data_IF_455890032357
#
_entry.id   IF_455890032357
#
_cell.length_a   1.000
_cell.length_b   1.000
_cell.length_c   1.000
_cell.angle_alpha   90.00
_cell.angle_beta   90.00
_cell.angle_gamma   90.00
#
_symmetry.space_group_name_H-M   'P 1'
#
loop_
_entity.id
_entity.type
_entity.pdbx_description
1 polymer ?
#
# COMPACT_ATOMS: atom_id res chain seq x y z
N UNK A 1 66.89 -30.74 6.96
CA UNK A 1 66.58 -30.14 8.30
C UNK A 1 66.31 -28.44 8.44
N UNK A 2 65.09 -28.10 8.70
CA UNK A 2 64.17 -27.14 8.32
C UNK A 2 64.43 -25.91 9.39
N UNK A 3 63.99 -24.44 9.06
CA UNK A 3 62.52 -24.01 9.72
C UNK A 3 61.85 -23.31 8.28
N UNK A 4 60.94 -23.25 7.99
CA UNK A 4 59.40 -22.67 7.85
C UNK A 4 59.01 -22.15 8.86
N UNK A 5 59.62 -20.21 9.15
CA UNK A 5 59.38 -19.73 9.88
C UNK A 5 58.67 -18.41 9.24
N UNK A 6 57.15 -17.74 9.50
CA UNK A 6 56.73 -17.22 8.94
C UNK A 6 56.23 -16.83 7.38
N UNK A 7 54.80 -17.04 7.60
CA UNK A 7 53.97 -16.48 7.13
C UNK A 7 53.07 -17.30 7.29
N UNK A 8 53.13 -16.35 9.09
CA UNK A 8 51.12 -16.46 9.58
C UNK A 8 50.78 -15.42 9.42
N UNK A 9 49.77 -14.75 9.08
CA UNK A 9 48.67 -13.95 8.86
C UNK A 9 49.06 -13.01 7.45
N UNK A 10 47.65 -13.45 6.66
CA UNK A 10 47.10 -12.74 5.91
C UNK A 10 45.54 -13.85 5.78
N UNK A 11 44.86 -14.27 6.61
CA UNK A 11 43.30 -14.64 5.99
C UNK A 11 42.69 -13.88 6.56
N UNK A 12 42.81 -12.78 7.38
CA UNK A 12 41.49 -11.98 7.95
C UNK A 12 40.21 -12.04 6.27
N UNK A 13 39.83 -13.22 6.47
CA UNK A 13 38.35 -13.07 6.03
C UNK A 13 37.35 -12.45 6.33
N UNK A 14 37.60 -11.33 6.22
CA UNK A 14 36.40 -10.12 6.52
C UNK A 14 35.02 -10.72 5.86
N UNK A 15 34.41 -11.39 6.72
CA UNK A 15 32.97 -12.18 6.22
C UNK A 15 32.24 -10.92 6.75
N UNK A 16 31.68 -9.84 5.69
CA UNK A 16 31.28 -8.38 5.58
C UNK A 16 29.65 -9.67 5.69
N UNK A 17 28.63 -10.21 6.58
CA UNK A 17 27.38 -10.22 6.87
C UNK A 17 26.65 -9.68 6.44
N UNK A 18 26.73 -9.03 4.87
CA UNK A 18 25.60 -7.48 4.57
C UNK A 18 24.26 -8.58 4.72
N UNK A 19 23.89 -8.87 5.31
CA UNK A 19 22.31 -8.71 5.78
C UNK A 19 21.64 -7.98 4.65
N UNK A 20 21.39 -8.33 3.39
CA UNK A 20 20.46 -8.26 2.47
C UNK A 20 19.13 -8.59 2.93
N UNK A 21 18.92 -7.28 3.58
CA UNK A 21 17.38 -7.86 4.41
C UNK A 21 16.13 -7.59 3.12
N UNK A 22 15.62 -8.42 2.29
CA UNK A 22 15.11 -8.38 1.89
C UNK A 22 14.05 -7.43 1.81
N UNK A 23 13.87 -6.64 1.42
CA UNK A 23 12.55 -5.65 1.31
C UNK A 23 11.42 -6.29 0.46
N UNK A 24 10.21 -6.14 1.54
CA UNK A 24 9.11 -6.60 1.15
C UNK A 24 8.59 -6.06 0.05
N UNK A 25 8.22 -6.89 -1.33
CA UNK A 25 7.79 -5.84 -2.15
C UNK A 25 6.19 -5.48 -1.99
N UNK A 26 6.03 -4.58 -1.86
CA UNK A 26 4.92 -4.02 -1.57
C UNK A 26 4.59 -3.05 -2.97
N UNK A 27 3.03 -4.38 -3.89
CA UNK A 27 2.87 -3.86 -5.27
C UNK A 27 2.11 -2.42 -5.34
N UNK A 28 1.24 -2.34 -4.26
CA UNK A 28 0.15 -1.57 -4.34
C UNK A 28 -0.22 -1.46 -3.17
N UNK A 29 -0.73 -0.08 -2.24
CA UNK A 29 -1.41 0.37 -1.28
C UNK A 29 -2.69 0.96 -1.45
N UNK A 30 -3.70 0.55 -0.76
CA UNK A 30 -4.58 1.50 -0.96
C UNK A 30 -5.47 1.35 0.06
N UNK A 31 -6.47 2.60 0.82
CA UNK A 31 -7.43 2.83 1.94
C UNK A 31 -8.64 2.11 1.57
N UNK A 32 -9.38 1.88 2.38
CA UNK A 32 -10.93 2.07 2.27
C UNK A 32 -11.13 2.64 3.66
N UNK A 33 -12.34 3.34 3.55
CA UNK A 33 -13.06 4.10 4.20
C UNK A 33 -14.67 3.19 4.64
N UNK A 34 -14.97 3.33 5.75
CA UNK A 34 -16.76 2.68 6.10
C UNK A 34 -17.71 3.53 6.53
N UNK A 35 -18.16 2.93 7.26
CA UNK A 35 -19.26 3.79 8.02
C UNK A 35 -18.95 4.65 9.19
N UNK A 36 -17.50 4.60 9.41
CA UNK A 36 -17.17 5.55 10.69
C UNK A 36 -15.97 6.24 10.36
N UNK A 37 -16.04 6.84 9.40
CA UNK A 37 -14.69 7.10 8.23
C UNK A 37 -13.88 8.38 8.81
N UNK A 38 -14.37 9.09 10.86
CA UNK A 38 -13.68 9.82 11.42
C UNK A 38 -13.19 9.01 13.02
N UNK A 39 -12.99 7.60 12.41
CA UNK A 39 -12.65 6.54 13.41
C UNK A 39 -12.25 5.28 13.15
N UNK A 40 -11.87 5.05 11.93
CA UNK A 40 -11.49 4.11 11.38
C UNK A 40 -10.70 4.36 9.99
N UNK A 41 -10.23 3.29 9.68
CA UNK A 41 -9.44 3.04 8.36
C UNK A 41 -9.39 1.75 7.94
N UNK A 42 -9.35 1.44 6.89
CA UNK A 42 -8.72 -0.22 6.21
C UNK A 42 -7.92 0.14 5.22
N UNK A 43 -6.85 -0.35 5.88
CA UNK A 43 -5.57 -0.08 5.14
C UNK A 43 -5.18 -1.76 4.63
N UNK A 44 -4.78 -1.57 2.92
CA UNK A 44 -4.99 -3.00 2.47
C UNK A 44 -3.99 -2.78 1.26
N UNK A 45 -2.95 -3.78 1.37
CA UNK A 45 -2.00 -3.68 0.22
C UNK A 45 -1.66 -5.28 -0.47
N UNK A 46 -1.36 -5.23 -1.59
CA UNK A 46 -0.82 -6.18 -2.63
C UNK A 46 0.66 -6.65 -2.38
N UNK A 47 0.88 -7.73 -2.40
CA UNK A 47 2.59 -8.08 -2.15
C UNK A 47 2.22 -9.78 -3.33
N UNK A 48 3.70 -10.25 -3.42
CA UNK A 48 3.68 -11.51 -4.45
C UNK A 48 3.33 -12.46 -3.06
N UNK A 49 2.85 -13.80 -3.50
CA UNK A 49 2.47 -14.77 -2.01
C UNK A 49 3.13 -15.26 -1.16
N UNK A 50 4.44 -15.15 -1.95
CA UNK A 50 5.56 -15.96 -1.31
C UNK A 50 6.28 -14.77 -0.06
N UNK A 51 5.21 -13.80 0.21
CA UNK A 51 5.80 -12.96 1.69
C UNK A 51 5.27 -13.31 2.03
N UNK A 52 5.25 -13.66 3.34
CA UNK A 52 4.94 -13.85 4.60
C UNK A 52 4.71 -12.55 5.82
N UNK A 53 4.33 -11.75 5.36
CA UNK A 53 4.82 -10.45 5.72
C UNK A 53 3.38 -9.28 6.44
N UNK A 54 2.87 -9.65 7.60
CA UNK A 54 1.53 -8.79 7.69
C UNK A 54 2.08 -7.68 8.89
N UNK A 55 2.86 -7.58 9.22
CA UNK A 55 3.29 -6.27 10.02
C UNK A 55 3.24 -5.22 9.15
N UNK A 56 2.04 -4.05 10.40
CA UNK A 56 1.94 -2.84 10.12
C UNK A 56 2.45 -1.80 11.25
N UNK A 57 3.23 -0.95 10.96
CA UNK A 57 3.63 -0.06 12.19
C UNK A 57 2.99 1.45 12.18
N UNK A 58 2.28 1.64 13.32
CA UNK A 58 1.64 3.08 13.14
C UNK A 58 1.75 4.31 14.19
N UNK A 59 1.70 5.22 13.65
CA UNK A 59 2.29 6.31 14.72
C UNK A 59 0.90 7.82 14.15
N UNK A 60 0.78 8.53 15.18
CA UNK A 60 0.50 9.75 15.12
C UNK A 60 1.81 10.78 14.23
N UNK A 61 1.05 11.83 14.10
CA UNK A 61 2.06 12.89 13.81
C UNK A 61 2.45 14.08 14.78
N UNK A 62 0.99 14.12 15.62
CA UNK A 62 0.90 15.19 16.89
C UNK A 62 1.81 14.52 18.03
N UNK A 63 2.41 13.79 17.99
CA UNK A 63 3.45 12.91 19.43
C UNK A 63 4.67 12.24 18.97
N UNK A 64 5.76 13.02 19.78
CA UNK A 64 6.99 11.96 18.85
C UNK A 64 6.69 10.86 19.82
N UNK A 65 6.30 9.80 19.03
CA UNK A 65 5.29 8.39 19.78
C UNK A 65 6.11 7.42 18.58
N UNK A 66 6.45 6.19 19.79
CA UNK A 66 7.29 5.00 19.00
C UNK A 66 5.54 4.42 17.70
N UNK A 67 6.34 3.91 16.96
CA UNK A 67 5.38 3.43 15.99
C UNK A 67 4.53 2.11 17.14
N UNK A 68 3.38 2.23 17.20
CA UNK A 68 2.53 0.82 17.21
C UNK A 68 2.57 -0.18 16.14
N UNK A 69 3.07 -1.12 16.84
CA UNK A 69 2.91 -2.28 15.96
C UNK A 69 1.34 -3.15 15.87
N UNK A 70 1.01 -3.72 14.34
CA UNK A 70 -0.68 -3.98 14.09
C UNK A 70 0.12 -5.49 13.35
N UNK A 71 -0.62 -6.52 13.14
CA UNK A 71 -0.69 -7.36 12.43
C UNK A 71 -1.59 -7.15 11.34
N UNK A 72 -1.62 -8.11 10.50
CA UNK A 72 -2.69 -8.37 9.38
C UNK A 72 -3.36 -9.01 9.34
N UNK A 73 -4.37 -9.57 8.47
CA UNK A 73 -4.92 -10.83 7.91
C UNK A 73 -4.14 -10.79 6.08
N UNK A 74 -4.45 -12.06 5.57
CA UNK A 74 -3.78 -12.05 4.20
C UNK A 74 -4.95 -12.98 4.11
N UNK A 75 -5.13 -12.90 2.31
CA UNK A 75 -6.31 -13.38 1.65
C UNK A 75 -4.93 -14.21 0.54
N UNK A 76 -5.73 -14.79 -0.28
CA UNK A 76 -5.16 -15.11 -1.82
C UNK A 76 -5.64 -14.31 -2.95
N UNK A 77 -4.77 -13.89 -3.52
CA UNK A 77 -5.38 -13.21 -4.96
C UNK A 77 -6.08 -13.93 -5.31
N UNK A 78 -7.57 -13.57 -6.01
CA UNK A 78 -8.34 -14.38 -6.83
C UNK A 78 -7.96 -15.04 -7.86
N UNK A 79 -8.71 -15.90 -9.04
CA UNK A 79 -7.93 -16.31 -10.33
C UNK A 79 -6.84 -17.28 -9.92
N UNK A 80 -6.34 -17.30 -8.47
CA UNK A 80 -4.64 -18.10 -8.55
C UNK A 80 -3.51 -17.49 -8.80
N UNK A 81 -4.04 -16.46 -9.22
CA UNK A 81 -2.81 -15.18 -9.06
C UNK A 81 -1.77 -15.53 -8.02
N UNK A 82 -0.60 -15.47 -8.26
CA UNK A 82 0.38 -14.98 -7.26
C UNK A 82 0.59 -14.19 -6.10
N UNK A 83 -0.16 -13.56 -5.99
CA UNK A 83 -0.35 -12.39 -5.40
C UNK A 83 -1.32 -12.82 -3.75
N UNK A 84 -0.66 -11.86 -2.53
CA UNK A 84 -1.36 -11.73 -1.75
C UNK A 84 -2.40 -9.97 -1.24
N UNK A 85 -3.56 -10.31 -1.20
CA UNK A 85 -4.26 -9.37 -0.40
C UNK A 85 -4.03 -9.32 1.11
N UNK A 86 -3.27 -8.11 1.47
CA UNK A 86 -3.60 -7.81 3.15
C UNK A 86 -4.09 -7.02 3.93
N UNK A 87 -4.76 -6.98 4.74
CA UNK A 87 -5.94 -5.73 5.37
C UNK A 87 -5.99 -5.94 6.64
N UNK A 88 -5.60 -4.51 7.10
CA UNK A 88 -5.94 -4.15 8.69
C UNK A 88 -6.93 -2.95 8.52
N UNK A 89 -8.33 -3.30 9.54
CA UNK A 89 -8.86 -2.54 9.73
C UNK A 89 -8.47 -2.08 11.25
N UNK A 90 -8.48 -0.68 11.17
CA UNK A 90 -7.86 0.19 12.35
C UNK A 90 -9.39 0.39 12.73
N UNK A 91 -9.45 0.77 14.40
CA UNK A 91 -10.56 0.84 14.81
C UNK A 91 -9.89 2.09 15.92
N UNK A 92 -10.83 3.09 16.34
CA UNK A 92 -11.27 3.76 17.53
C UNK A 92 -9.61 4.78 17.38
N UNK A 93 -9.23 4.82 15.77
CA UNK A 93 -8.81 6.30 15.98
C UNK A 93 -8.91 7.61 15.99
N UNK A 94 -8.25 8.60 16.21
CA UNK A 94 -8.65 10.09 16.70
C UNK A 94 -9.43 10.53 15.33
N UNK A 95 -10.45 11.51 15.78
CA UNK A 95 -10.76 12.24 14.55
C UNK A 95 -10.02 12.63 14.04
N UNK A 96 -10.12 13.57 12.55
CA UNK A 96 -9.37 15.28 12.25
C UNK A 96 -7.38 14.50 12.38
N UNK A 97 -7.23 13.79 12.18
CA UNK A 97 -5.76 13.18 12.86
C UNK A 97 -4.86 12.49 11.68
N UNK A 98 -4.20 12.91 11.64
CA UNK A 98 -2.90 12.57 10.43
C UNK A 98 -2.50 11.46 10.74
N UNK A 99 -1.88 10.03 10.34
CA UNK A 99 -1.61 9.15 10.87
C UNK A 99 -0.25 8.79 9.64
N UNK A 100 0.88 8.56 10.24
CA UNK A 100 1.76 7.20 9.00
C UNK A 100 1.99 6.25 9.64
N UNK A 101 1.90 5.27 8.81
CA UNK A 101 2.25 4.24 8.95
C UNK A 101 3.54 3.55 8.03
N UNK A 102 4.32 2.51 8.39
CA UNK A 102 4.88 1.77 7.33
C UNK A 102 4.78 0.06 7.27
N UNK A 103 4.60 -0.44 6.14
CA UNK A 103 4.61 -2.12 5.97
C UNK A 103 5.90 -3.03 6.06
N UNK A 104 5.43 -3.50 6.71
CA UNK A 104 6.10 -4.76 6.85
C UNK A 104 7.97 -4.03 7.45
N UNK A 105 8.58 -4.31 7.07
CA UNK A 105 10.23 -4.18 6.87
C UNK A 105 10.60 -3.04 6.32
N UNK A 106 9.40 -2.41 5.37
CA UNK A 106 9.73 -1.30 4.84
C UNK A 106 10.21 -0.21 5.75
N UNK A 107 10.88 0.94 4.63
CA UNK A 107 11.33 2.55 5.43
C UNK A 107 10.32 3.10 4.39
N UNK A 108 9.50 2.94 3.88
CA UNK A 108 8.36 3.87 2.97
C UNK A 108 7.27 4.22 4.15
N UNK A 109 6.97 5.29 4.20
CA UNK A 109 6.46 6.19 5.03
C UNK A 109 4.86 6.52 4.19
N UNK A 110 4.06 5.78 4.34
CA UNK A 110 2.32 6.07 4.07
C UNK A 110 1.58 7.12 4.80
N UNK A 111 0.77 7.81 4.44
CA UNK A 111 -0.13 8.39 5.12
C UNK A 111 -1.58 8.95 4.77
N UNK A 112 -2.61 8.95 5.93
CA UNK A 112 -3.72 9.18 5.70
C UNK A 112 -4.01 9.93 7.18
N UNK A 113 -5.65 10.64 6.57
CA UNK A 113 -6.11 11.53 7.90
C UNK A 113 -7.82 10.31 8.10
N UNK A 114 -8.11 11.00 9.25
CA UNK A 114 -9.51 10.52 9.47
C UNK A 114 -10.27 11.80 9.08
N UNK A 115 -11.42 11.69 8.75
CA UNK A 115 -12.64 12.81 8.70
C UNK A 115 -12.54 13.27 10.27
N UNK A 116 -12.82 14.14 10.36
CA UNK A 116 -13.68 14.96 11.69
C UNK A 116 -14.61 14.29 11.91
N UNK A 117 -15.56 14.33 12.97
CA UNK A 117 -16.10 14.48 13.71
C UNK A 117 -17.34 14.97 13.49
N UNK A 118 -17.28 16.39 12.90
CA UNK A 118 -18.32 16.80 12.35
C UNK A 118 -18.18 17.49 11.02
N UNK A 119 -19.02 17.85 10.16
CA UNK A 119 -19.02 18.24 9.09
C UNK A 119 -18.07 19.73 8.86
N UNK A 120 -16.52 19.29 8.13
CA UNK A 120 -15.89 20.63 7.75
C UNK A 120 -16.71 21.54 7.26
N UNK A 121 -15.99 22.70 6.92
CA UNK A 121 -16.75 23.86 6.12
C UNK A 121 -16.60 23.28 5.04
N UNK A 122 -15.37 22.75 4.55
CA UNK A 122 -15.03 21.93 3.29
C UNK A 122 -14.85 20.85 3.06
N UNK A 123 -15.78 19.80 2.58
CA UNK A 123 -15.82 18.61 2.57
C UNK A 123 -15.27 18.39 0.75
N UNK A 124 -14.02 17.46 -0.11
CA UNK A 124 -13.88 17.40 -1.18
C UNK A 124 -14.31 15.85 -1.22
N UNK A 125 -14.97 15.86 -2.49
CA UNK A 125 -14.87 14.48 -3.18
C UNK A 125 -14.97 14.24 -4.30
N UNK A 126 -14.74 13.23 -4.61
CA UNK A 126 -14.52 12.66 -6.04
C UNK A 126 -15.21 11.40 -6.25
N UNK A 127 -16.17 11.47 -7.59
CA UNK A 127 -17.40 10.30 -7.35
C UNK A 127 -16.47 9.99 -9.48
N UNK A 128 -16.79 8.38 -9.79
CA UNK A 128 -16.03 7.95 -10.88
C UNK A 128 -16.47 6.56 -10.91
N UNK A 129 -16.63 6.33 -12.25
CA UNK A 129 -16.61 4.64 -12.56
C UNK A 129 -15.96 4.54 -13.68
N UNK A 130 -16.13 3.39 -14.39
CA UNK A 130 -15.28 3.01 -15.98
C UNK A 130 -14.22 3.18 -16.36
N UNK A 131 -13.27 2.98 -15.57
CA UNK A 131 -11.91 3.80 -15.09
C UNK A 131 -11.10 2.89 -15.58
N UNK A 132 -10.63 1.88 -16.36
CA UNK A 132 -9.14 0.77 -16.55
C UNK A 132 -9.95 0.53 -17.44
N UNK A 133 -10.42 0.82 -19.10
CA UNK A 133 -11.34 -0.02 -20.40
C UNK A 133 -9.71 -0.90 -20.96
N UNK A 134 -8.88 0.26 -21.79
CA UNK A 134 -7.62 0.32 -22.92
C UNK A 134 -6.41 0.37 -22.56
N UNK A 135 -6.37 1.77 -21.56
CA UNK A 135 -5.16 2.72 -21.75
C UNK A 135 -4.78 3.03 -20.57
N UNK A 136 -3.65 2.13 -20.04
CA UNK A 136 -3.21 3.02 -18.76
C UNK A 136 -2.54 4.54 -18.79
N UNK A 137 -2.35 4.74 -20.13
CA UNK A 137 -1.78 6.26 -19.64
C UNK A 137 -3.03 7.14 -19.75
N UNK A 138 -4.42 6.60 -19.97
CA UNK A 138 -5.53 7.15 -19.56
C UNK A 138 -5.84 7.18 -18.45
N UNK A 139 -5.76 6.20 -17.72
CA UNK A 139 -6.28 5.69 -16.14
C UNK A 139 -5.21 6.51 -15.64
N UNK A 140 -3.92 6.55 -15.78
CA UNK A 140 -2.75 7.30 -14.88
C UNK A 140 -3.14 8.27 -14.96
N UNK A 141 -3.59 8.93 -15.76
CA UNK A 141 -3.88 10.57 -16.39
C UNK A 141 -4.86 11.31 -15.46
N UNK A 142 -5.98 10.30 -15.22
CA UNK A 142 -6.89 10.59 -14.76
C UNK A 142 -6.79 10.62 -13.14
N UNK A 143 -6.15 9.37 -12.61
CA UNK A 143 -5.53 9.75 -11.13
C UNK A 143 -4.96 10.62 -10.74
N UNK A 144 -3.83 10.95 -11.47
CA UNK A 144 -3.44 11.87 -11.49
C UNK A 144 -4.04 13.48 -11.07
N UNK A 145 -4.60 13.92 -12.47
CA UNK A 145 -5.87 14.66 -12.41
C UNK A 145 -6.68 14.80 -11.00
N UNK A 146 -7.55 13.75 -10.96
CA UNK A 146 -8.08 13.42 -9.50
C UNK A 146 -7.08 13.52 -8.26
N UNK A 147 -6.44 13.12 -8.54
CA UNK A 147 -5.54 13.52 -7.06
C UNK A 147 -4.87 15.24 -6.64
N UNK A 148 -4.76 15.80 -7.96
CA UNK A 148 -4.51 16.93 -7.80
C UNK A 148 -5.29 18.03 -7.43
N UNK A 149 -6.66 17.88 -7.24
CA UNK A 149 -7.85 18.77 -6.79
C UNK A 149 -7.98 18.07 -5.27
N UNK A 150 -7.07 17.58 -4.74
CA UNK A 150 -7.11 17.17 -2.96
C UNK A 150 -8.43 16.92 -2.64
N UNK A 151 -8.90 15.47 -2.89
CA UNK A 151 -10.27 14.98 -2.55
C UNK A 151 -9.70 14.72 -0.87
N UNK A 152 -10.66 14.23 -0.31
CA UNK A 152 -10.84 14.19 1.24
C UNK A 152 -11.29 12.52 1.47
N UNK A 153 -12.04 12.79 0.08
CA UNK A 153 -11.97 10.59 -0.30
C UNK A 153 -13.26 10.97 -1.57
N UNK A 154 -12.87 9.70 -2.79
CA UNK A 154 -13.25 9.12 -3.48
C UNK A 154 -14.53 7.57 -3.37
N UNK A 155 -15.35 8.85 -4.15
CA UNK A 155 -16.58 7.25 -4.58
C UNK A 155 -16.19 6.81 -5.46
N UNK A 156 -16.00 4.95 -5.79
CA UNK A 156 -16.21 4.19 -7.08
C UNK A 156 -17.02 3.94 -7.57
N UNK A 157 -18.15 4.36 -8.52
CA UNK A 157 -19.15 3.61 -8.75
C UNK A 157 -19.50 2.19 -9.24
N UNK A 158 -18.41 1.67 -10.01
CA UNK A 158 -18.45 0.50 -10.45
C UNK A 158 -17.29 0.76 -11.86
N UNK A 159 -17.31 -0.78 -12.28
CA UNK A 159 -17.23 -0.68 -13.62
C UNK A 159 -15.37 -0.71 -13.81
N UNK A 160 -14.68 -0.97 -12.84
CA UNK A 160 -13.11 -0.85 -12.46
C UNK A 160 -12.29 -0.72 -13.19
N UNK A 161 -11.76 -2.43 -13.09
CA UNK A 161 -10.51 -2.56 -14.25
C UNK A 161 -10.73 -3.77 -15.31
N UNK A 162 -12.33 -3.77 -15.70
CA UNK A 162 -12.97 -4.52 -16.89
C UNK A 162 -12.00 -5.89 -17.43
N UNK A 163 -11.66 -6.24 -15.96
CA UNK A 163 -11.14 -7.85 -16.25
C UNK A 163 -11.94 -8.77 -16.53
N UNK A 164 -13.41 -9.11 -16.59
CA UNK A 164 -13.42 -10.05 -17.29
C UNK A 164 -13.83 -9.30 -19.02
N UNK A 165 -13.23 -10.53 -19.42
CA UNK A 165 -13.61 -10.52 -20.66
C UNK A 165 -14.72 -10.42 -21.30
N UNK A 166 -15.23 -10.16 -22.46
CA UNK A 166 -16.40 -10.26 -23.36
C UNK A 166 -17.13 -10.99 -23.86
N UNK A 167 -16.41 -12.14 -23.49
CA UNK A 167 -17.12 -13.94 -23.92
C UNK A 167 -16.81 -14.32 -22.29
N UNK A 168 -17.90 -14.28 -21.76
CA UNK A 168 -18.64 -14.85 -20.92
C UNK A 168 -17.76 -16.26 -19.93
N UNK A 169 -17.64 -16.66 -20.67
CA UNK A 169 -17.09 -17.77 -20.70
C UNK A 169 -15.39 -18.62 -20.27
N UNK A 170 -14.46 -16.76 -20.23
CA UNK A 170 -12.95 -17.20 -19.75
C UNK A 170 -13.17 -16.53 -18.49
N UNK A 171 -12.53 -16.98 -17.75
CA UNK A 171 -11.58 -16.44 -15.90
C UNK A 171 -11.59 -14.91 -16.24
N UNK A 172 -11.80 -14.38 -14.68
CA UNK A 172 -11.34 -13.10 -14.92
C UNK A 172 -9.50 -12.67 -14.97
N UNK A 173 -9.04 -11.78 -15.96
CA UNK A 173 -7.87 -11.05 -15.59
C UNK A 173 -7.50 -10.61 -14.48
N UNK A 174 -6.97 -11.25 -13.88
CA UNK A 174 -5.91 -10.75 -12.24
C UNK A 174 -5.30 -9.54 -12.95
N UNK A 175 -4.32 -9.58 -13.90
CA UNK A 175 -3.36 -8.79 -14.21
C UNK A 175 -3.62 -7.03 -14.23
N UNK A 176 -5.12 -7.43 -14.59
CA UNK A 176 -5.99 -6.00 -15.03
C UNK A 176 -6.56 -5.32 -13.57
N UNK A 177 -6.63 -6.06 -12.58
CA UNK A 177 -7.08 -5.46 -10.78
C UNK A 177 -5.58 -4.86 -10.33
N UNK A 178 -4.52 -5.81 -10.83
CA UNK A 178 -2.82 -5.63 -10.56
C UNK A 178 -2.63 -4.31 -11.11
N UNK A 179 -2.76 -4.00 -12.34
CA UNK A 179 -2.46 -2.66 -13.50
C UNK A 179 -3.34 -1.63 -12.57
N UNK A 180 -4.34 -1.88 -12.43
CA UNK A 180 -5.67 -0.56 -11.91
C UNK A 180 -4.73 0.15 -10.38
N UNK A 181 -4.65 -1.26 -9.44
CA UNK A 181 -4.07 -1.09 -8.09
C UNK A 181 -2.88 -0.41 -7.84
N UNK A 182 -2.19 -1.06 -8.83
CA UNK A 182 -0.70 -0.21 -8.95
C UNK A 182 -1.11 1.16 -9.36
N UNK A 183 -1.83 1.29 -10.82
CA UNK A 183 -1.80 3.17 -11.04
C UNK A 183 -2.79 3.58 -9.60
N UNK A 184 -3.45 3.04 -9.25
CA UNK A 184 -4.28 3.60 -8.04
C UNK A 184 -3.04 4.13 -7.12
N UNK A 185 -2.38 3.45 -6.36
CA UNK A 185 -1.60 3.25 -5.50
C UNK A 185 -0.37 4.08 -5.80
N UNK A 186 0.18 4.83 -6.99
CA UNK A 186 1.21 5.63 -7.66
C UNK A 186 0.68 6.60 -7.25
N UNK A 187 -0.51 6.85 -7.94
CA UNK A 187 -0.61 8.32 -8.45
C UNK A 187 -1.58 8.86 -7.93
N UNK A 188 -3.03 7.97 -7.18
CA UNK A 188 -3.90 8.63 -5.99
C UNK A 188 -3.37 9.32 -4.97
N UNK A 189 -2.30 10.30 -4.92
CA UNK A 189 -1.90 10.51 -3.98
C UNK A 189 -2.14 12.54 -3.74
N UNK A 190 -2.67 12.84 -2.31
CA UNK A 190 -3.04 14.10 -2.36
C UNK A 190 -1.37 15.07 -2.78
N UNK A 191 -1.29 16.53 -2.67
CA UNK A 191 -0.56 17.21 -3.19
C UNK A 191 0.94 17.10 -2.14
N UNK A 192 0.43 16.59 -0.49
CA UNK A 192 0.93 16.68 0.62
C UNK A 192 1.39 14.78 0.87
N UNK A 193 1.33 13.83 -0.27
CA UNK A 193 1.30 12.78 0.02
C UNK A 193 0.85 11.77 0.42
N UNK A 194 -0.18 12.43 1.24
CA UNK A 194 -1.59 11.32 1.79
C UNK A 194 -2.56 10.56 0.59
N UNK A 195 -2.41 9.47 1.28
CA UNK A 195 -3.39 8.70 0.16
C UNK A 195 -5.25 9.08 0.37
#
# INVERSE_FOLDING_TARGET
MPPYRKFLLLLLTVSIFLSISLQSEVLAVYLCLDDHPEKHMTIRWISPSNEEKNDVYLKTTNVKQEFKHYEAFAYAFPEQAPYSIHTLALRHLSPDTEYIFKLCNSEEEYRFRTLPSKCPKELRFIVGGDMFHDDLDMLENMNRLAASLNPDFIGLGGDISYSLPRQSALNEDPQRWLDWLQSWSKHMKRTDGTL
#
